data_IF_384067803911
#
_entry.id   IF_384067803911
#
_cell.length_a   1.000
_cell.length_b   1.000
_cell.length_c   1.000
_cell.angle_alpha   90.00
_cell.angle_beta   90.00
_cell.angle_gamma   90.00
#
_symmetry.space_group_name_H-M   'P 1'
#
loop_
_entity.id
_entity.type
_entity.pdbx_description
1 polymer ?
#
# COMPACT_ATOMS: atom_id res chain seq x y z
N UNK A 1 0.11 32.27 -34.16
CA UNK A 1 0.57 31.20 -33.84
C UNK A 1 0.70 30.81 -32.46
N UNK A 2 0.34 30.46 -31.52
CA UNK A 2 0.64 30.33 -30.23
C UNK A 2 1.89 29.28 -29.84
N UNK A 3 2.70 29.52 -29.05
CA UNK A 3 4.01 28.34 -29.03
C UNK A 3 3.27 27.75 -27.76
N UNK A 4 3.48 26.53 -28.42
CA UNK A 4 2.67 25.05 -28.03
C UNK A 4 2.56 25.06 -26.29
N UNK A 5 1.17 25.03 -26.11
CA UNK A 5 0.85 25.10 -24.11
C UNK A 5 1.65 23.75 -24.23
N UNK A 6 2.71 24.07 -22.81
CA UNK A 6 3.73 23.13 -22.10
C UNK A 6 2.74 23.21 -21.05
N UNK A 7 2.13 21.54 -20.62
CA UNK A 7 1.66 21.71 -19.50
C UNK A 7 2.64 20.97 -18.38
N UNK A 8 2.58 21.50 -17.48
CA UNK A 8 3.91 21.38 -16.50
C UNK A 8 2.83 20.47 -15.06
N UNK A 9 3.63 19.34 -15.01
CA UNK A 9 2.39 18.34 -14.55
C UNK A 9 3.08 18.67 -13.04
N UNK A 10 4.02 18.64 -12.64
CA UNK A 10 4.23 19.89 -10.80
C UNK A 10 3.62 20.52 -10.64
N UNK A 11 3.04 21.78 -11.58
CA UNK A 11 1.91 22.74 -11.32
C UNK A 11 0.68 22.20 -11.63
N UNK A 12 0.55 20.92 -12.44
CA UNK A 12 -0.75 20.80 -12.37
C UNK A 12 -1.60 19.71 -10.75
N UNK A 13 -0.17 18.99 -11.01
CA UNK A 13 0.12 18.23 -8.87
C UNK A 13 -0.47 19.07 -8.19
N UNK A 14 0.07 20.32 -7.92
CA UNK A 14 0.44 21.14 -6.97
C UNK A 14 -1.10 21.48 -7.28
N UNK A 15 -1.68 22.33 -8.47
CA UNK A 15 -2.62 22.79 -8.44
C UNK A 15 -3.87 21.82 -8.40
N UNK A 16 -3.75 20.78 -8.35
CA UNK A 16 -5.03 19.59 -8.29
C UNK A 16 -5.04 19.88 -6.69
N UNK A 17 -4.12 19.60 -6.01
CA UNK A 17 -3.94 19.82 -4.23
C UNK A 17 -4.29 20.84 -3.55
N UNK A 18 -4.12 22.04 -4.30
CA UNK A 18 -4.62 23.51 -3.95
C UNK A 18 -6.16 23.49 -3.96
N UNK A 19 -6.90 22.92 -5.61
CA UNK A 19 -8.46 22.56 -5.24
C UNK A 19 -8.65 21.58 -4.77
N UNK A 20 -8.59 20.63 -4.15
CA UNK A 20 -8.66 19.57 -3.47
C UNK A 20 -8.74 20.42 -2.39
N UNK A 21 -7.82 20.68 -1.45
CA UNK A 21 -7.22 21.54 -0.21
C UNK A 21 -9.00 22.94 -0.38
N UNK A 22 -8.47 23.52 -0.95
CA UNK A 22 -10.38 24.85 -1.29
C UNK A 22 -11.74 23.95 -1.06
N UNK A 23 -11.42 22.83 -1.55
CA UNK A 23 -13.19 22.17 -1.27
C UNK A 23 -13.14 21.73 -0.04
N UNK A 24 -12.19 20.99 0.59
CA UNK A 24 -12.08 21.10 2.25
C UNK A 24 -12.21 22.02 2.73
N UNK A 25 -12.01 23.34 2.82
CA UNK A 25 -11.70 24.59 3.38
C UNK A 25 -13.16 25.34 3.60
N UNK A 26 -14.06 24.94 1.85
CA UNK A 26 -15.28 25.22 2.18
C UNK A 26 -16.56 24.71 2.97
N UNK A 27 -15.94 23.08 2.89
CA UNK A 27 -16.85 22.19 3.52
C UNK A 27 -17.04 22.28 5.14
N UNK A 28 -15.29 23.01 5.42
CA UNK A 28 -15.29 23.21 6.61
C UNK A 28 -15.73 24.53 7.58
N UNK A 29 -15.64 25.64 6.44
CA UNK A 29 -16.25 26.53 6.59
C UNK A 29 -17.91 27.01 6.55
N UNK A 30 -18.49 25.87 5.55
CA UNK A 30 -20.14 25.65 5.58
C UNK A 30 -20.34 25.03 6.91
N UNK A 31 -19.89 23.54 7.22
CA UNK A 31 -20.08 23.13 8.73
C UNK A 31 -19.47 24.18 9.71
N UNK A 32 -18.98 24.73 9.82
CA UNK A 32 -18.87 25.63 11.29
C UNK A 32 -20.26 26.98 11.07
N UNK A 33 -20.43 27.11 10.09
CA UNK A 33 -21.51 28.28 9.53
C UNK A 33 -22.64 27.62 10.17
N UNK A 34 -22.78 26.46 9.50
CA UNK A 34 -24.05 25.78 10.19
C UNK A 34 -24.15 25.42 11.50
N UNK A 35 -22.84 25.09 12.53
CA UNK A 35 -22.63 24.51 13.69
C UNK A 35 -22.84 25.64 14.47
N UNK A 36 -22.51 27.08 14.27
CA UNK A 36 -22.92 28.47 14.62
C UNK A 36 -24.68 29.05 13.88
N UNK A 37 -25.38 28.80 13.59
CA UNK A 37 -26.57 28.81 12.83
C UNK A 37 -27.59 27.88 13.36
N UNK A 38 -27.31 26.92 13.23
CA UNK A 38 -28.52 25.62 13.37
C UNK A 38 -29.43 26.02 14.64
N UNK A 39 -30.90 25.74 14.47
CA UNK A 39 -31.25 25.71 15.83
C UNK A 39 -31.42 27.27 16.56
N UNK A 40 -30.57 28.30 15.72
CA UNK A 40 -30.23 29.19 17.23
C UNK A 40 -31.36 30.42 16.42
N UNK A 41 -31.98 31.30 16.94
CA UNK A 41 -32.14 32.71 16.69
C UNK A 41 -30.95 33.47 16.62
N UNK A 42 -31.20 34.73 14.81
CA UNK A 42 -30.20 35.00 14.65
C UNK A 42 -30.25 36.50 15.38
N UNK A 43 -31.02 36.72 16.18
CA UNK A 43 -31.56 37.66 16.58
C UNK A 43 -32.25 37.92 18.24
N UNK A 44 -32.43 39.30 18.86
CA UNK A 44 -33.56 39.05 19.96
C UNK A 44 -34.47 40.01 19.47
N UNK A 45 -35.93 39.85 20.49
CA UNK A 45 -36.88 40.88 19.90
C UNK A 45 -37.05 41.06 18.95
N UNK A 46 -38.42 41.46 18.71
CA UNK A 46 -38.98 42.18 16.97
C UNK A 46 -37.61 41.86 16.33
N UNK A 47 -37.26 42.95 16.04
CA UNK A 47 -35.95 42.90 15.18
C UNK A 47 -35.64 41.87 14.71
N UNK A 48 -35.13 40.69 15.84
CA UNK A 48 -34.64 39.25 15.33
C UNK A 48 -35.42 38.41 14.66
N UNK A 49 -36.74 38.30 14.63
CA UNK A 49 -37.46 37.84 13.96
C UNK A 49 -37.94 38.61 12.93
N UNK A 50 -37.20 39.67 12.07
CA UNK A 50 -37.27 40.43 10.99
C UNK A 50 -35.53 40.04 10.24
N UNK A 51 -34.49 39.57 11.37
CA UNK A 51 -33.21 39.25 10.60
C UNK A 51 -33.59 37.97 10.21
N UNK A 52 -34.05 37.00 11.24
CA UNK A 52 -34.55 35.98 10.86
C UNK A 52 -34.91 35.51 9.41
N UNK A 53 -35.53 35.93 9.51
CA UNK A 53 -36.73 36.12 8.07
C UNK A 53 -36.37 36.84 6.57
N UNK A 54 -35.37 37.69 6.88
CA UNK A 54 -34.78 38.30 5.63
C UNK A 54 -33.31 37.17 6.04
N UNK A 55 -32.14 36.53 6.74
CA UNK A 55 -30.79 36.22 6.51
C UNK A 55 -30.87 34.85 6.73
N UNK A 56 -32.05 34.22 7.01
CA UNK A 56 -31.83 32.48 7.63
C UNK A 56 -32.01 32.03 5.86
N UNK A 57 -33.03 32.52 5.23
CA UNK A 57 -32.83 31.66 4.14
C UNK A 57 -31.87 31.44 3.10
N UNK A 58 -30.91 32.79 3.14
CA UNK A 58 -29.78 33.57 2.17
C UNK A 58 -28.52 32.16 2.99
N UNK A 59 -28.20 32.44 4.37
CA UNK A 59 -27.60 31.01 5.43
C UNK A 59 -27.44 29.63 4.48
N UNK A 60 -29.15 29.35 4.80
CA UNK A 60 -29.46 27.96 4.65
C UNK A 60 -28.68 27.68 3.33
N UNK A 61 -28.99 28.55 2.69
CA UNK A 61 -28.56 28.33 0.62
C UNK A 61 -27.16 28.07 0.86
N UNK A 62 -26.32 28.71 1.26
CA UNK A 62 -24.81 28.69 1.45
C UNK A 62 -24.86 27.95 2.05
N UNK A 63 -25.20 27.10 2.90
CA UNK A 63 -24.75 26.12 3.80
C UNK A 63 -24.90 24.48 2.46
N UNK A 64 -26.50 24.98 2.18
CA UNK A 64 -26.85 23.77 1.74
C UNK A 64 -26.71 23.44 0.10
N UNK A 65 -26.45 24.85 -0.83
CA UNK A 65 -26.51 24.61 -2.50
C UNK A 65 -25.25 25.22 -2.23
N UNK A 66 -24.87 26.48 -2.25
CA UNK A 66 -23.58 27.37 -2.76
C UNK A 66 -22.42 26.30 -2.56
N UNK A 67 -22.14 25.84 -1.11
CA UNK A 67 -20.75 25.43 -0.33
C UNK A 67 -20.90 23.76 -1.44
N UNK A 68 -21.79 23.41 -1.08
CA UNK A 68 -21.53 22.25 -1.54
C UNK A 68 -21.46 22.02 -3.11
N UNK A 69 -22.08 22.71 -4.23
CA UNK A 69 -21.57 23.39 -5.53
C UNK A 69 -20.37 23.52 -5.61
N UNK A 70 -19.71 24.85 -4.78
CA UNK A 70 -18.34 25.24 -4.97
C UNK A 70 -17.63 24.04 -4.41
N UNK A 71 -17.92 23.49 -3.66
CA UNK A 71 -16.70 22.39 -2.81
C UNK A 71 -17.06 21.10 -3.94
N UNK A 72 -17.88 20.38 -4.80
CA UNK A 72 -18.07 19.85 -5.60
C UNK A 72 -17.20 20.45 -7.00
N UNK A 73 -16.82 21.39 -7.55
CA UNK A 73 -16.36 22.25 -8.30
C UNK A 73 -15.30 21.89 -8.41
N UNK A 74 -14.72 22.14 -6.91
CA UNK A 74 -13.50 22.45 -6.43
C UNK A 74 -12.44 20.83 -6.81
N UNK A 75 -13.34 20.20 -6.37
CA UNK A 75 -13.21 18.48 -6.55
C UNK A 75 -13.29 18.31 -7.96
N UNK A 76 -13.64 18.56 -8.47
CA UNK A 76 -14.29 18.03 -9.92
C UNK A 76 -13.38 18.84 -10.91
N UNK A 77 -12.23 19.98 -10.47
CA UNK A 77 -11.50 20.46 -10.99
C UNK A 77 -9.94 19.79 -10.71
N UNK A 78 -9.61 19.92 -9.43
CA UNK A 78 -8.67 18.72 -8.97
C UNK A 78 -8.73 17.36 -9.56
N UNK A 79 -9.85 16.92 -9.53
CA UNK A 79 -9.93 15.46 -10.86
C UNK A 79 -9.86 15.32 -11.77
N UNK A 80 -10.18 16.79 -12.57
CA UNK A 80 -9.53 16.70 -14.05
C UNK A 80 -8.63 17.19 -14.13
N UNK A 81 -7.68 17.87 -13.12
CA UNK A 81 -6.28 18.16 -13.35
C UNK A 81 -4.88 16.78 -12.83
N UNK A 82 -5.97 16.06 -12.59
CA UNK A 82 -5.47 15.12 -11.95
C UNK A 82 -5.29 13.63 -13.23
N UNK A 83 -6.43 13.51 -14.00
CA UNK A 83 -6.72 13.20 -15.29
C UNK A 83 -5.97 13.48 -16.01
N UNK A 84 -5.99 14.72 -16.29
CA UNK A 84 -4.93 15.50 -17.46
C UNK A 84 -3.53 15.28 -17.29
N UNK A 85 -2.73 15.41 -15.89
CA UNK A 85 -1.80 14.95 -15.76
C UNK A 85 -1.43 13.01 -15.63
N UNK A 86 -2.14 12.00 -15.68
CA UNK A 86 -2.54 10.77 -15.76
C UNK A 86 -2.26 10.66 -17.45
N UNK A 87 -2.69 11.58 -18.27
CA UNK A 87 -2.85 11.56 -19.23
C UNK A 87 -1.29 12.02 -20.20
N UNK A 88 -0.95 12.72 -19.64
CA UNK A 88 0.30 13.71 -19.71
C UNK A 88 1.33 12.31 -19.26
N UNK A 89 1.35 12.01 -18.67
CA UNK A 89 2.39 10.76 -18.02
C UNK A 89 2.10 9.79 -18.45
N UNK A 90 0.85 9.37 -19.14
CA UNK A 90 0.80 7.92 -20.11
C UNK A 90 1.29 8.51 -21.77
N UNK A 91 1.06 9.45 -21.99
CA UNK A 91 1.92 10.17 -23.13
C UNK A 91 2.92 9.89 -23.54
N UNK A 92 3.78 10.88 -22.34
CA UNK A 92 5.26 10.65 -21.61
C UNK A 92 6.12 9.15 -22.04
N UNK A 93 5.16 8.39 -21.30
CA UNK A 93 5.55 6.71 -21.38
C UNK A 93 5.51 6.08 -22.46
N UNK A 94 4.64 6.39 -23.38
CA UNK A 94 4.36 6.04 -24.58
C UNK A 94 5.38 6.88 -25.81
N UNK A 95 6.02 7.71 -25.71
CA UNK A 95 6.66 8.66 -26.22
C UNK A 95 7.92 7.65 -26.14
N UNK A 96 8.28 7.47 -25.13
CA UNK A 96 9.59 6.48 -24.04
C UNK A 96 9.79 5.45 -24.79
N UNK A 97 8.71 4.87 -24.43
CA UNK A 97 8.35 3.23 -25.23
C UNK A 97 8.97 3.29 -26.53
N UNK A 98 8.48 4.32 -27.45
CA UNK A 98 8.37 4.10 -28.55
C UNK A 98 9.94 4.90 -29.30
N UNK A 99 10.74 5.58 -28.76
CA UNK A 99 12.01 5.81 -28.74
C UNK A 99 12.78 4.82 -28.49
N UNK A 100 12.68 3.94 -27.33
CA UNK A 100 13.35 3.22 -26.85
C UNK A 100 13.22 1.96 -28.18
N UNK A 101 12.30 1.77 -28.67
CA UNK A 101 11.77 0.77 -29.97
C UNK A 101 13.10 1.56 -31.52
N UNK A 102 13.08 2.88 -31.78
CA UNK A 102 13.71 3.26 -32.52
C UNK A 102 15.05 3.71 -32.29
N UNK A 103 16.07 2.46 -32.05
CA UNK A 103 17.51 2.93 -31.94
C UNK A 103 18.41 2.46 -33.35
N UNK A 104 17.08 3.34 -34.36
CA UNK A 104 17.60 2.85 -35.88
C UNK A 104 17.92 4.60 -36.39
N UNK A 105 18.93 5.28 -36.71
CA UNK A 105 19.75 6.76 -36.31
C UNK A 105 18.78 7.57 -37.32
N UNK A 106 17.38 7.09 -37.94
CA UNK A 106 17.25 7.47 -39.04
C UNK A 106 15.40 8.86 -38.57
N UNK A 107 15.07 8.53 -37.55
CA UNK A 107 13.91 9.41 -37.29
C UNK A 107 14.29 10.15 -35.87
N UNK A 108 15.43 10.45 -35.44
CA UNK A 108 15.76 11.19 -34.00
C UNK A 108 14.58 12.65 -34.23
N UNK A 109 13.95 12.75 -33.43
CA UNK A 109 12.93 13.95 -33.07
C UNK A 109 14.12 14.95 -33.51
N UNK A 110 14.19 16.04 -34.13
CA UNK A 110 14.60 17.52 -34.29
C UNK A 110 13.99 18.17 -33.30
N UNK A 111 14.65 18.17 -32.14
CA UNK A 111 14.40 19.17 -30.70
C UNK A 111 14.89 20.87 -31.61
N UNK A 112 14.07 21.94 -31.19
CA UNK A 112 14.63 22.90 -31.72
C UNK A 112 15.26 23.73 -30.90
N UNK A 113 15.97 24.46 -30.79
CA UNK A 113 16.94 25.69 -30.34
C UNK A 113 16.22 26.21 -29.24
N UNK A 114 16.68 25.98 -27.48
CA UNK A 114 15.06 25.90 -26.67
C UNK A 114 15.07 25.40 -26.26
N UNK A 115 14.39 23.94 -26.58
CA UNK A 115 13.86 23.30 -25.99
C UNK A 115 14.94 22.42 -25.42
N UNK A 116 15.21 22.07 -23.79
CA UNK A 116 15.58 21.32 -22.75
C UNK A 116 14.20 19.82 -22.51
N UNK A 117 15.04 18.53 -23.16
CA UNK A 117 13.90 17.69 -22.31
C UNK A 117 14.70 17.81 -21.21
N UNK A 118 14.05 17.10 -20.20
CA UNK A 118 14.73 17.01 -18.99
C UNK A 118 15.87 15.88 -19.84
N UNK A 119 16.55 16.14 -18.93
CA UNK A 119 18.00 14.94 -19.29
C UNK A 119 17.01 13.11 -18.63
N UNK A 120 17.83 12.28 -19.26
CA UNK A 120 17.32 11.17 -18.90
C UNK A 120 17.55 11.11 -17.44
N UNK A 121 18.55 11.26 -17.10
CA UNK A 121 18.91 11.33 -15.01
C UNK A 121 17.42 12.11 -14.36
N UNK A 122 17.30 13.41 -15.15
CA UNK A 122 16.62 14.35 -14.50
C UNK A 122 15.01 13.46 -14.22
N UNK A 123 14.70 12.84 -15.52
CA UNK A 123 13.56 12.24 -15.76
C UNK A 123 13.45 10.85 -14.60
N UNK A 124 14.55 9.94 -14.59
CA UNK A 124 14.77 9.02 -13.36
C UNK A 124 14.69 9.36 -12.64
N UNK A 125 15.51 10.68 -11.71
CA UNK A 125 15.49 11.19 -10.49
C UNK A 125 13.87 11.00 -10.07
N UNK A 126 13.02 11.72 -11.25
CA UNK A 126 11.61 12.42 -10.63
C UNK A 126 11.00 11.22 -10.66
N UNK A 127 11.45 10.42 -11.10
CA UNK A 127 10.67 8.60 -11.35
C UNK A 127 11.02 8.48 -9.93
N UNK A 128 12.36 8.15 -9.49
CA UNK A 128 12.62 7.56 -7.78
C UNK A 128 11.99 8.54 -6.97
N UNK A 129 11.69 9.73 -6.83
CA UNK A 129 10.93 10.40 -5.76
C UNK A 129 9.61 10.27 -5.61
N UNK A 130 9.08 10.09 -6.99
CA UNK A 130 7.52 10.07 -7.08
C UNK A 130 7.42 8.24 -6.37
N UNK A 131 8.20 6.83 -6.94
CA UNK A 131 8.25 5.79 -6.19
C UNK A 131 8.67 5.63 -4.75
N UNK A 132 9.57 6.45 -4.15
CA UNK A 132 9.95 6.96 -2.80
C UNK A 132 8.77 7.21 -2.11
N UNK A 133 7.68 8.54 -2.96
CA UNK A 133 6.64 9.34 -2.00
C UNK A 133 5.66 8.46 -1.71
N UNK A 134 5.64 7.45 -2.78
CA UNK A 134 4.23 6.42 -2.65
C UNK A 134 4.34 5.58 -2.23
N UNK A 135 5.66 5.07 -1.79
CA UNK A 135 6.11 3.70 -1.08
C UNK A 135 6.48 4.68 0.63
N UNK A 136 6.44 5.49 0.91
CA UNK A 136 6.54 6.55 2.11
C UNK A 136 5.19 6.73 2.84
N UNK A 137 4.12 7.09 1.87
CA UNK A 137 2.76 7.04 1.94
C UNK A 137 1.86 6.12 2.29
N UNK A 138 2.57 4.41 1.82
CA UNK A 138 2.19 3.69 2.04
C UNK A 138 2.48 2.80 3.38
N UNK A 139 3.85 3.55 4.03
CA UNK A 139 4.48 2.84 4.98
C UNK A 139 3.94 3.77 6.31
N UNK A 140 3.29 5.38 5.82
CA UNK A 140 2.81 6.04 7.02
C UNK A 140 1.21 5.26 7.54
N UNK A 141 0.52 4.80 6.15
CA UNK A 141 -0.54 3.17 6.66
C UNK A 141 -0.80 2.38 7.43
N UNK A 142 0.84 1.94 7.23
CA UNK A 142 1.21 1.21 8.45
C UNK A 142 0.53 -0.20 7.65
N UNK A 143 0.50 -0.85 6.48
CA UNK A 143 0.06 -2.01 6.23
C UNK A 143 0.51 -3.36 5.68
N UNK A 144 0.98 -3.00 4.12
CA UNK A 144 1.95 -4.20 3.65
C UNK A 144 2.87 -4.28 3.12
N UNK A 145 3.90 -2.83 3.19
CA UNK A 145 4.85 -2.42 2.91
C UNK A 145 6.04 -2.69 3.82
N UNK A 146 5.71 -2.26 5.57
CA UNK A 146 6.28 -2.72 6.93
C UNK A 146 6.69 -4.41 6.67
N UNK A 147 5.29 -5.23 6.36
CA UNK A 147 5.58 -6.41 6.58
C UNK A 147 6.06 -7.18 5.44
N UNK A 148 6.20 -7.08 4.18
CA UNK A 148 5.91 -7.22 2.48
C UNK A 148 6.97 -6.95 2.32
N UNK A 149 6.96 -5.49 2.00
CA UNK A 149 8.22 -4.88 0.87
C UNK A 149 9.71 -4.65 1.71
N UNK A 150 9.83 -4.26 3.49
CA UNK A 150 10.79 -3.39 3.96
C UNK A 150 11.41 -3.94 5.24
N UNK A 151 10.62 -6.04 5.06
CA UNK A 151 11.47 -6.25 6.08
C UNK A 151 12.50 -6.97 6.02
N UNK A 152 13.75 -7.10 7.19
CA UNK A 152 14.67 -8.00 7.05
C UNK A 152 14.84 -9.21 7.26
N UNK A 153 15.63 -10.09 6.58
CA UNK A 153 15.87 -11.76 6.79
C UNK A 153 15.47 -12.04 7.94
N UNK A 154 15.81 -11.20 9.16
CA UNK A 154 15.95 -11.62 10.28
C UNK A 154 14.49 -11.07 11.06
N UNK A 155 13.59 -10.11 10.50
CA UNK A 155 12.45 -10.07 10.77
C UNK A 155 11.44 -11.17 10.06
N UNK A 156 11.84 -11.24 8.85
CA UNK A 156 11.36 -12.67 8.06
C UNK A 156 11.25 -13.80 8.95
N UNK A 157 12.34 -14.27 9.47
CA UNK A 157 12.62 -15.32 10.25
C UNK A 157 12.03 -15.37 11.59
N UNK A 158 11.88 -14.38 12.39
CA UNK A 158 11.30 -13.82 13.51
C UNK A 158 9.47 -13.59 13.80
N UNK A 159 9.37 -13.68 12.23
CA UNK A 159 7.85 -13.80 11.74
C UNK A 159 7.56 -15.06 11.63
N UNK A 160 8.42 -16.10 11.36
CA UNK A 160 7.62 -17.41 11.65
C UNK A 160 7.73 -18.08 12.85
N UNK A 161 8.64 -17.28 14.25
CA UNK A 161 8.19 -17.88 14.92
C UNK A 161 9.28 -19.28 15.40
N UNK A 162 8.52 -19.83 16.74
CA UNK A 162 9.17 -20.95 17.52
C UNK A 162 8.36 -22.32 17.36
N UNK A 163 9.06 -23.30 16.14
CA UNK A 163 8.28 -24.38 16.69
C UNK A 163 7.82 -25.13 17.53
N UNK A 164 6.31 -25.23 17.72
CA UNK A 164 5.61 -25.84 18.72
C UNK A 164 5.74 -27.26 19.28
N UNK A 165 6.34 -27.81 20.30
CA UNK A 165 6.78 -28.91 20.91
C UNK A 165 5.64 -29.73 21.14
N UNK A 166 5.43 -30.87 20.68
CA UNK A 166 4.39 -32.10 20.95
C UNK A 166 4.61 -32.49 22.79
N UNK A 167 3.72 -31.94 23.46
CA UNK A 167 4.20 -32.30 24.98
C UNK A 167 3.64 -33.77 25.60
N UNK A 168 4.06 -34.45 26.09
CA UNK A 168 3.08 -35.55 27.00
C UNK A 168 2.25 -35.06 28.45
N UNK A 169 1.74 -36.03 28.61
CA UNK A 169 0.57 -35.36 29.61
C UNK A 169 1.41 -35.14 30.73
N UNK A 170 3.03 -34.60 30.99
CA UNK A 170 3.55 -34.61 32.38
C UNK A 170 4.21 -33.12 31.47
N UNK A 171 3.86 -32.32 30.82
CA UNK A 171 4.22 -31.45 29.87
C UNK A 171 5.97 -31.38 29.08
N UNK A 172 6.14 -32.68 29.26
CA UNK A 172 7.82 -32.97 28.56
C UNK A 172 7.49 -32.90 27.17
N UNK A 173 8.61 -32.91 26.17
CA UNK A 173 8.47 -32.86 25.07
C UNK A 173 8.46 -34.27 24.81
N UNK A 174 7.59 -34.79 23.49
CA UNK A 174 7.82 -36.21 23.13
C UNK A 174 8.99 -36.19 21.90
N UNK A 175 9.58 -37.49 22.54
CA UNK A 175 10.84 -37.88 21.34
C UNK A 175 10.13 -38.72 20.19
N UNK A 176 10.38 -38.57 18.60
CA UNK A 176 10.66 -39.97 17.89
C UNK A 176 11.25 -40.84 18.29
N UNK A 177 11.16 -42.04 17.51
CA UNK A 177 12.00 -43.14 17.88
C UNK A 177 13.43 -42.94 17.84
N UNK A 178 13.90 -41.96 17.06
CA UNK A 178 15.52 -41.51 16.98
C UNK A 178 16.15 -40.79 18.20
N UNK A 179 15.50 -40.40 19.04
CA UNK A 179 15.18 -39.34 20.14
C UNK A 179 15.20 -37.80 19.56
N UNK A 180 14.95 -37.62 18.76
CA UNK A 180 14.17 -36.32 18.08
C UNK A 180 13.31 -35.73 18.78
N UNK A 181 12.85 -34.07 19.25
CA UNK A 181 11.96 -33.88 19.44
C UNK A 181 10.70 -33.98 18.12
N UNK A 182 9.51 -34.22 18.92
CA UNK A 182 8.46 -34.21 17.95
C UNK A 182 7.86 -32.76 17.79
N UNK A 183 7.16 -32.06 16.82
CA UNK A 183 6.23 -30.79 16.83
C UNK A 183 5.38 -30.94 16.01
N UNK A 184 4.36 -30.06 16.57
CA UNK A 184 2.91 -29.94 15.64
C UNK A 184 3.28 -29.83 14.14
N UNK A 185 2.33 -30.60 13.35
CA UNK A 185 2.57 -30.40 11.97
C UNK A 185 0.77 -30.16 11.50
N UNK A 186 0.75 -29.21 10.29
CA UNK A 186 0.07 -29.39 9.69
C UNK A 186 0.15 -28.67 8.13
N UNK A 187 -0.71 -29.31 7.55
CA UNK A 187 -0.49 -29.66 6.39
C UNK A 187 1.25 -30.27 5.13
N UNK A 188 1.39 -30.58 6.12
CA UNK A 188 3.11 -30.80 5.91
C UNK A 188 4.34 -29.69 6.47
N UNK A 189 4.12 -29.00 6.98
CA UNK A 189 4.85 -27.60 7.47
C UNK A 189 4.44 -27.89 9.16
N UNK A 190 5.98 -27.28 9.94
CA UNK A 190 5.65 -27.31 11.64
C UNK A 190 4.72 -25.82 12.09
N UNK A 191 3.95 -26.51 12.91
CA UNK A 191 3.44 -25.28 13.62
C UNK A 191 4.20 -24.61 14.45
N UNK A 192 3.64 -23.19 14.81
CA UNK A 192 4.86 -21.92 15.68
C UNK A 192 3.83 -21.81 16.30
N UNK A 193 4.72 -20.50 17.39
CA UNK A 193 4.35 -19.85 18.25
C UNK A 193 5.51 -18.75 18.23
N UNK A 194 4.83 -17.72 19.08
CA UNK A 194 6.02 -16.47 19.08
C UNK A 194 6.39 -16.15 18.17
N UNK A 195 5.29 -15.72 17.35
CA UNK A 195 5.36 -15.13 16.06
C UNK A 195 5.75 -13.50 16.21
N UNK A 196 6.28 -12.52 15.63
CA UNK A 196 6.77 -11.16 15.84
C UNK A 196 6.42 -10.73 14.11
N UNK A 197 5.23 -9.18 14.67
CA UNK A 197 4.96 -9.32 13.34
C UNK A 197 6.20 -7.72 12.98
N UNK A 198 6.53 -8.02 11.34
CA UNK A 198 7.66 -7.33 10.84
C UNK A 198 7.49 -5.67 11.10
N UNK A 199 5.74 -5.29 11.60
CA UNK A 199 5.63 -3.66 11.30
C UNK A 199 6.51 -3.30 12.51
N UNK A 200 6.90 -3.82 13.92
CA UNK A 200 7.66 -3.65 14.89
C UNK A 200 9.04 -2.97 14.72
N UNK A 201 9.54 -3.38 13.02
CA UNK A 201 10.50 -2.80 12.87
C UNK A 201 11.65 -3.83 13.40
N UNK A 202 13.12 -3.54 13.08
CA UNK A 202 14.23 -4.30 13.64
C UNK A 202 14.73 -4.47 15.36
N UNK A 203 14.90 -5.38 16.11
CA UNK A 203 15.40 -5.68 17.27
C UNK A 203 13.86 -5.25 18.31
N UNK A 204 12.45 -5.74 17.45
CA UNK A 204 11.23 -5.45 18.45
C UNK A 204 11.38 -6.32 19.65
N UNK A 205 12.04 -7.83 19.96
CA UNK A 205 12.14 -8.35 21.07
C UNK A 205 13.12 -7.22 22.08
N UNK A 206 13.60 -7.04 21.67
CA UNK A 206 15.13 -5.89 22.98
C UNK A 206 13.51 -4.94 23.36
N UNK A 207 13.29 -3.98 21.93
CA UNK A 207 12.23 -2.46 22.32
C UNK A 207 11.03 -3.04 23.33
N UNK A 208 10.04 -4.25 23.22
CA UNK A 208 9.11 -4.71 23.34
C UNK A 208 8.98 -5.27 24.42
N UNK A 209 10.01 -6.16 24.70
CA UNK A 209 9.53 -7.68 25.13
C UNK A 209 8.77 -8.58 24.68
N UNK A 210 7.67 -8.89 25.88
CA UNK A 210 6.34 -9.48 25.89
C UNK A 210 5.37 -8.89 24.39
N UNK A 211 5.74 -7.14 24.26
CA UNK A 211 4.87 -7.13 23.46
C UNK A 211 5.00 -7.43 22.29
N UNK A 212 6.07 -7.77 21.62
CA UNK A 212 7.27 -8.03 20.42
C UNK A 212 5.98 -9.18 19.78
N UNK A 213 5.41 -10.02 20.43
CA UNK A 213 4.40 -11.33 20.13
C UNK A 213 3.00 -10.35 19.57
N UNK A 214 2.48 -9.39 19.82
CA UNK A 214 1.18 -9.24 19.68
C UNK A 214 1.19 -8.38 18.42
N UNK A 215 -0.15 -8.05 17.41
CA UNK A 215 0.04 -7.74 16.04
C UNK A 215 0.25 -6.40 16.44
N UNK A 216 1.44 -5.51 15.15
CA UNK A 216 1.73 -3.81 15.88
C UNK A 216 0.17 -3.10 15.35
N UNK A 217 -0.73 -3.62 14.57
CA UNK A 217 -1.70 -2.51 14.00
C UNK A 217 -2.70 -3.34 14.70
N UNK A 218 -2.97 -4.59 15.66
CA UNK A 218 -4.08 -4.81 16.81
C UNK A 218 -3.12 -5.34 18.00
N UNK A 219 -3.17 -4.48 19.38
CA UNK A 219 -1.82 -4.62 20.03
C UNK A 219 -2.82 -5.86 21.46
N UNK A 220 -4.12 -5.92 20.78
CA UNK A 220 -4.97 -7.13 21.88
C UNK A 220 -5.02 -8.75 20.98
N UNK A 221 -4.43 -8.63 20.27
CA UNK A 221 -4.35 -9.97 19.46
C UNK A 221 -2.98 -10.28 19.16
N UNK A 222 -2.04 -11.55 19.55
CA UNK A 222 -1.43 -12.58 18.56
C UNK A 222 -1.04 -11.93 17.42
N UNK A 223 0.36 -11.55 17.05
CA UNK A 223 0.31 -11.66 15.70
C UNK A 223 0.33 -13.00 14.70
N UNK A 224 -0.18 -13.09 13.95
CA UNK A 224 0.02 -14.41 12.69
C UNK A 224 0.68 -14.45 11.41
N UNK A 225 1.24 -15.62 11.48
CA UNK A 225 1.75 -15.97 9.90
C UNK A 225 1.73 -17.49 9.74
N UNK A 226 1.17 -17.46 8.39
CA UNK A 226 0.87 -18.65 8.09
C UNK A 226 2.37 -19.37 7.69
N UNK A 227 2.43 -21.09 7.31
CA UNK A 227 3.99 -21.60 6.99
C UNK A 227 5.25 -20.89 6.04
N UNK A 228 4.76 -19.36 5.26
CA UNK A 228 5.62 -18.80 4.99
C UNK A 228 5.57 -17.04 5.11
N UNK A 229 6.79 -17.09 5.43
CA UNK A 229 7.09 -15.53 5.82
C UNK A 229 8.06 -15.08 4.58
N UNK A 230 7.03 -14.43 3.79
CA UNK A 230 7.04 -13.86 2.14
C UNK A 230 7.64 -12.35 2.10
N UNK A 231 8.15 -11.87 1.29
CA UNK A 231 8.38 -10.43 1.05
C UNK A 231 8.77 -10.71 -0.76
N UNK A 232 8.59 -9.02 -0.97
CA UNK A 232 9.31 -8.51 -1.91
C UNK A 232 10.71 -8.54 -1.95
N UNK A 233 11.98 -8.94 -3.07
CA UNK A 233 12.73 -8.72 -2.16
C UNK A 233 13.31 -7.02 -2.35
N UNK A 234 14.62 -7.35 -1.73
CA UNK A 234 15.44 -5.79 -1.41
C UNK A 234 15.43 -4.47 -2.61
N UNK A 235 15.10 -3.55 -2.13
CA UNK A 235 14.99 -2.77 -3.49
C UNK A 235 14.07 -2.44 -4.57
N UNK A 236 12.74 -3.27 -4.47
CA UNK A 236 11.94 -3.52 -5.16
C UNK A 236 10.48 -2.81 -4.87
N UNK A 237 11.00 -1.67 -4.61
CA UNK A 237 9.80 -0.54 -4.16
C UNK A 237 8.70 -0.04 -5.23
N UNK A 238 9.59 -0.48 -6.50
CA UNK A 238 8.88 -0.16 -8.31
C UNK A 238 7.94 -1.12 -8.01
N UNK A 239 8.69 -2.43 -8.57
CA UNK A 239 7.56 -4.14 -8.22
C UNK A 239 6.56 -4.06 -7.80
N UNK A 240 6.85 -3.61 -6.45
CA UNK A 240 5.67 -3.98 -5.51
C UNK A 240 4.13 -2.50 -6.05
N UNK A 241 5.04 -1.08 -6.20
CA UNK A 241 3.97 0.06 -6.77
C UNK A 241 3.38 -0.59 -7.59
N UNK A 242 4.12 -0.84 -8.81
CA UNK A 242 3.19 -1.68 -9.82
C UNK A 242 2.07 -2.69 -9.44
N UNK A 243 2.58 -3.78 -8.71
CA UNK A 243 1.95 -4.80 -8.57
C UNK A 243 0.39 -3.99 -7.49
N UNK A 244 0.98 -3.12 -6.85
CA UNK A 244 -0.44 -2.29 -6.08
C UNK A 244 -1.61 -1.67 -7.18
N UNK A 245 -0.83 -1.02 -8.48
CA UNK A 245 -1.37 -0.39 -9.24
C UNK A 245 -2.30 -1.31 -9.95
N UNK A 246 -1.66 -2.94 -10.33
CA UNK A 246 -2.36 -3.74 -10.90
C UNK A 246 -3.98 -4.15 -10.49
N UNK A 247 -3.50 -4.38 -9.08
CA UNK A 247 -4.19 -4.55 -8.23
C UNK A 247 -5.47 -4.23 -8.13
N UNK A 248 -4.85 -2.83 -7.51
CA UNK A 248 -6.48 -1.40 -7.95
C UNK A 248 -6.83 -1.71 -9.10
N UNK A 249 -6.29 -2.27 -10.26
CA UNK A 249 -7.14 -2.09 -11.23
C UNK A 249 -8.32 -3.22 -11.70
N UNK A 250 -8.34 -3.89 -11.05
CA UNK A 250 -9.01 -5.51 -10.68
C UNK A 250 -10.11 -5.03 -9.93
N UNK A 251 -9.86 -4.57 -8.83
CA UNK A 251 -11.39 -3.76 -8.01
C UNK A 251 -12.55 -4.18 -8.45
N UNK A 252 -13.82 -4.10 -7.74
CA UNK A 252 -14.63 -4.22 -8.04
C UNK A 252 -15.31 -2.82 -8.08
N UNK A 253 -15.48 -2.05 -8.84
CA UNK A 253 -16.80 -0.87 -8.01
C UNK A 253 -17.90 -0.97 -7.50
N UNK A 254 -18.42 -2.04 -7.58
CA UNK A 254 -20.01 -2.52 -7.19
C UNK A 254 -19.57 -3.20 -5.62
N UNK A 255 -18.18 -3.84 -5.38
CA UNK A 255 -18.29 -3.98 -4.19
C UNK A 255 -17.40 -3.69 -3.41
N UNK A 256 -18.26 -3.44 -2.18
CA UNK A 256 -17.75 -1.56 -1.26
C UNK A 256 -17.42 -2.11 0.14
N UNK A 257 -17.35 -3.93 0.08
CA UNK A 257 -16.70 -4.30 1.12
C UNK A 257 -15.04 -4.82 1.03
N UNK A 258 -14.37 -5.47 1.35
CA UNK A 258 -12.84 -6.20 1.77
C UNK A 258 -12.74 -6.97 0.33
N UNK A 259 -11.55 -6.62 -0.68
CA UNK A 259 -11.54 -7.33 -1.37
C UNK A 259 -10.12 -7.58 -1.33
N UNK A 260 -10.20 -8.96 -2.30
CA UNK A 260 -9.06 -9.78 -2.09
C UNK A 260 -8.85 -10.29 -4.09
N UNK A 261 -8.18 -9.34 -4.44
CA UNK A 261 -7.26 -9.84 -5.55
C UNK A 261 -5.86 -10.83 -5.70
N UNK A 262 -5.64 -11.63 -6.44
CA UNK A 262 -4.71 -12.39 -6.87
C UNK A 262 -4.16 -12.78 -8.09
N UNK A 263 -2.81 -12.85 -8.51
CA UNK A 263 -2.70 -12.83 -9.83
C UNK A 263 -1.20 -12.89 -9.91
N UNK A 264 -0.84 -13.25 -10.86
CA UNK A 264 0.68 -13.92 -11.15
C UNK A 264 1.79 -12.49 -11.67
N UNK A 265 3.12 -12.70 -11.18
CA UNK A 265 3.86 -12.00 -11.14
C UNK A 265 3.87 -11.37 -12.86
N UNK A 266 3.94 -12.30 -13.69
CA UNK A 266 4.00 -12.03 -15.13
C UNK A 266 2.41 -10.59 -15.49
N UNK A 267 1.34 -10.78 -14.90
CA UNK A 267 0.25 -10.23 -15.21
C UNK A 267 0.78 -8.75 -15.02
N UNK A 268 1.24 -8.71 -13.37
CA UNK A 268 1.36 -7.27 -13.38
C UNK A 268 2.75 -6.59 -13.97
N UNK A 269 3.85 -7.30 -14.25
CA UNK A 269 4.68 -6.91 -14.68
C UNK A 269 5.46 -6.98 -15.95
N UNK A 270 4.25 -8.08 -16.97
CA UNK A 270 4.67 -8.48 -18.25
C UNK A 270 5.76 -9.91 -18.37
N UNK A 271 5.64 -10.63 -19.43
CA UNK A 271 6.63 -11.74 -19.80
C UNK A 271 7.90 -11.92 -18.90
N UNK A 272 8.63 -13.07 -18.30
CA UNK A 272 9.63 -13.43 -18.14
C UNK A 272 9.86 -13.99 -16.30
N UNK A 273 10.85 -14.14 -16.16
CA UNK A 273 11.08 -14.78 -14.69
C UNK A 273 11.35 -13.52 -13.73
N UNK A 274 10.25 -14.21 -12.71
CA UNK A 274 10.54 -12.86 -11.47
C UNK A 274 10.41 -13.68 -9.95
N UNK A 275 11.46 -14.25 -10.51
CA UNK A 275 11.65 -15.03 -8.87
C UNK A 275 12.70 -14.35 -8.27
N UNK A 276 13.30 -13.35 -8.37
CA UNK A 276 14.73 -12.47 -7.79
C UNK A 276 13.71 -11.30 -7.33
N UNK A 277 12.90 -11.22 -7.47
CA UNK A 277 11.75 -10.01 -7.18
C UNK A 277 11.25 -10.41 -6.28
N UNK A 278 11.04 -11.38 -5.47
CA UNK A 278 10.31 -12.09 -3.93
C UNK A 278 11.85 -12.57 -3.18
N UNK A 279 11.88 -12.56 -1.71
CA UNK A 279 11.86 -13.26 -0.68
C UNK A 279 11.44 -14.05 0.23
N UNK A 280 11.73 -15.21 0.62
CA UNK A 280 10.75 -15.74 2.11
C UNK A 280 11.39 -16.59 2.26
N UNK A 281 11.01 -17.25 3.45
CA UNK A 281 11.74 -18.09 3.96
C UNK A 281 10.66 -19.00 4.82
N UNK A 282 10.29 -20.40 4.79
CA UNK A 282 9.91 -21.78 6.00
C UNK A 282 11.04 -21.82 6.87
N UNK A 283 10.87 -22.91 7.76
CA UNK A 283 11.20 -24.13 8.28
C UNK A 283 11.14 -25.24 7.59
N UNK A 284 12.20 -26.21 7.99
CA UNK A 284 12.37 -26.84 7.11
C UNK A 284 11.72 -28.30 7.84
N UNK A 285 10.52 -28.33 7.61
CA UNK A 285 9.72 -29.84 8.02
C UNK A 285 9.91 -30.88 8.46
N UNK A 286 11.20 -31.34 8.02
CA UNK A 286 11.89 -32.48 8.08
C UNK A 286 13.31 -32.53 9.29
N UNK A 287 13.54 -31.32 9.10
CA UNK A 287 14.58 -30.93 10.50
C UNK A 287 14.39 -29.51 11.10
N UNK A 288 13.38 -29.03 11.71
CA UNK A 288 12.86 -27.70 11.93
C UNK A 288 14.01 -27.22 12.86
N UNK A 289 14.88 -27.71 13.86
CA UNK A 289 15.54 -27.15 14.37
C UNK A 289 16.93 -27.98 14.59
N UNK A 290 18.33 -27.21 14.57
CA UNK A 290 19.32 -27.92 14.99
C UNK A 290 19.34 -28.17 16.49
N UNK A 291 19.74 -29.63 17.02
CA UNK A 291 19.63 -29.67 18.37
C UNK A 291 20.91 -29.48 19.10
N UNK A 292 21.85 -29.67 18.69
CA UNK A 292 23.39 -29.12 19.44
C UNK A 292 22.98 -27.54 19.94
N UNK A 293 22.34 -26.47 18.42
CA UNK A 293 22.40 -25.29 18.89
C UNK A 293 20.90 -24.44 19.49
N UNK A 294 20.23 -25.48 19.14
CA UNK A 294 19.13 -24.62 19.35
C UNK A 294 18.30 -24.31 18.12
N UNK A 295 19.12 -23.86 16.98
CA UNK A 295 18.64 -22.96 15.79
C UNK A 295 18.10 -23.20 15.62
N UNK A 296 16.90 -22.58 14.93
CA UNK A 296 15.69 -23.01 13.92
C UNK A 296 16.78 -23.17 12.05
N UNK A 297 16.04 -24.26 11.68
CA UNK A 297 16.67 -24.14 10.54
C UNK A 297 15.68 -23.99 9.59
N UNK A 298 15.96 -22.56 9.20
CA UNK A 298 15.02 -22.08 7.65
C UNK A 298 15.29 -22.41 6.60
N UNK A 299 14.40 -22.81 5.57
CA UNK A 299 14.92 -22.78 3.74
C UNK A 299 14.40 -21.73 3.27
N UNK A 300 14.94 -21.64 1.92
CA UNK A 300 14.60 -20.45 1.22
C UNK A 300 13.10 -21.13 0.43
N UNK A 301 12.30 -20.14 0.25
CA UNK A 301 11.07 -20.26 -0.71
C UNK A 301 11.49 -20.05 -2.04
N UNK A 302 10.68 -21.56 -2.72
CA UNK A 302 10.74 -21.36 -4.30
C UNK A 302 9.60 -20.43 -4.93
N UNK A 303 9.67 -18.98 -5.60
CA UNK A 303 8.63 -18.74 -6.08
C UNK A 303 8.35 -19.22 -7.21
N UNK A 304 8.78 -20.19 -7.77
CA UNK A 304 8.02 -20.37 -9.25
C UNK A 304 6.51 -21.18 -8.92
N UNK A 305 5.83 -20.05 -9.79
CA UNK A 305 4.24 -20.17 -9.60
C UNK A 305 3.57 -20.10 -8.67
N UNK A 306 4.22 -18.60 -8.26
CA UNK A 306 3.84 -17.91 -7.24
C UNK A 306 2.82 -16.86 -7.26
N UNK A 307 1.56 -16.32 -6.82
CA UNK A 307 0.76 -15.43 -7.01
C UNK A 307 1.49 -14.17 -6.25
N UNK A 308 0.65 -13.22 -6.47
CA UNK A 308 0.74 -11.66 -5.93
C UNK A 308 -0.81 -11.91 -5.29
N UNK A 309 -0.78 -11.78 -4.02
CA UNK A 309 -2.37 -11.90 -2.67
C UNK A 309 -2.22 -10.05 -2.68
N UNK A 310 -2.80 -9.74 -3.12
CA UNK A 310 -3.48 -8.11 -2.41
C UNK A 310 -4.51 -7.83 -2.07
N UNK A 311 -4.67 -7.48 -0.63
CA UNK A 311 -5.90 -7.29 0.07
C UNK A 311 -6.09 -5.84 0.26
N UNK A 312 -7.45 -5.26 0.23
CA UNK A 312 -8.17 -4.10 -0.25
C UNK A 312 -9.32 -3.93 0.62
N UNK A 313 -9.22 -2.65 1.62
CA UNK A 313 -10.07 -2.52 2.56
C UNK A 313 -10.63 -1.11 2.20
N UNK A 314 -11.53 -0.72 2.33
CA UNK A 314 -12.90 0.21 2.25
C UNK A 314 -11.99 1.47 3.17
N UNK A 315 -11.71 2.84 2.34
CA UNK A 315 -10.95 3.79 2.52
C UNK A 315 -11.83 4.70 3.58
N UNK A 316 -13.15 4.52 3.45
CA UNK A 316 -14.28 5.44 4.08
C UNK A 316 -14.82 6.18 2.83
N UNK A 317 -13.86 6.88 2.33
CA UNK A 317 -14.23 8.06 1.39
C UNK A 317 -15.13 7.43 0.15
N UNK A 318 -15.26 5.94 -0.11
CA UNK A 318 -15.71 5.32 -1.28
C UNK A 318 -14.67 4.84 -2.25
N UNK A 319 -13.62 4.89 -1.75
CA UNK A 319 -12.75 4.17 -2.48
C UNK A 319 -11.68 2.64 -1.53
N UNK A 320 -11.15 2.26 -1.82
CA UNK A 320 -9.97 1.38 -0.99
C UNK A 320 -8.70 1.43 -0.72
N UNK A 321 -8.28 1.78 0.48
CA UNK A 321 -6.58 1.08 0.83
C UNK A 321 -6.26 -0.02 0.80
N UNK A 322 -5.03 -0.56 0.68
CA UNK A 322 -4.20 -1.10 0.24
C UNK A 322 -3.60 -2.05 1.96
N UNK A 323 -4.21 -3.00 2.42
CA UNK A 323 -3.89 -3.54 3.87
C UNK A 323 -2.72 -4.32 3.73
N UNK A 324 -2.90 -5.54 2.93
CA UNK A 324 -1.31 -6.41 2.43
C UNK A 324 -1.31 -6.37 1.20
N UNK A 325 -0.22 -6.77 0.74
CA UNK A 325 0.17 -7.61 -0.64
C UNK A 325 1.30 -8.43 -0.42
N UNK A 326 0.95 -9.66 -0.17
CA UNK A 326 2.65 -10.62 -0.55
C UNK A 326 2.30 -11.22 -1.68
N UNK A 327 3.75 -11.92 -1.72
CA UNK A 327 3.98 -13.34 -2.73
C UNK A 327 3.42 -14.66 -2.07
N UNK A 328 2.53 -15.32 -2.81
CA UNK A 328 1.85 -16.51 -2.02
C UNK A 328 2.38 -17.53 -3.05
N UNK A 329 3.78 -18.23 -2.39
CA UNK A 329 4.00 -19.49 -3.17
C UNK A 329 3.76 -20.99 -2.80
N UNK A 330 3.50 -21.81 -4.10
CA UNK A 330 3.32 -23.20 -4.48
C UNK A 330 3.41 -23.62 -3.02
N UNK A 331 2.69 -24.27 -2.12
CA UNK A 331 2.96 -24.99 -1.04
C UNK A 331 3.30 -26.53 -1.51
N UNK A 332 2.90 -27.28 -2.29
CA UNK A 332 3.28 -28.40 -3.32
C UNK A 332 5.58 -28.34 -3.42
N UNK A 333 5.61 -27.19 -3.59
CA UNK A 333 7.03 -26.98 -4.19
C UNK A 333 8.21 -26.85 -2.96
N UNK A 334 7.63 -26.67 -1.66
CA UNK A 334 8.25 -26.05 -0.64
C UNK A 334 8.06 -27.22 0.50
N UNK A 335 8.32 -28.17 0.08
CA UNK A 335 8.41 -28.88 1.61
C UNK A 335 9.81 -30.09 1.89
#
# INVERSE_FOLDING_TARGET
>A
MSKGFKAHTDHLAQAAKEAHGHAEQVEHHSSNLDAKTRGRLLGKGKFGMIVQKAVRPIIDSMITDMSKSMARGHRSIGHGLDITRKNIDDAEEAIRKNLRRHQDDRDAIKLKVGQRALDEDALRDKYKQRVGQHVDDLRRQGHGPQRHLDPTDDMLKERLGQPSPVRDGNGNHLTDNDGNPRYHMQDGYIQTTDKIDPAHGPNAKERLGENAYMDAEDASKKHKCDSFSTSFGSGQHEAFTYADQHGRSRLDPSEQGRQVVSFSPEEAWGPGSHHERFRGFYIDPSNPMDHKTGNINYKPVDFAGAKIKAIYDPDGNGGHRLVTMFPEPVRGRNR
#
